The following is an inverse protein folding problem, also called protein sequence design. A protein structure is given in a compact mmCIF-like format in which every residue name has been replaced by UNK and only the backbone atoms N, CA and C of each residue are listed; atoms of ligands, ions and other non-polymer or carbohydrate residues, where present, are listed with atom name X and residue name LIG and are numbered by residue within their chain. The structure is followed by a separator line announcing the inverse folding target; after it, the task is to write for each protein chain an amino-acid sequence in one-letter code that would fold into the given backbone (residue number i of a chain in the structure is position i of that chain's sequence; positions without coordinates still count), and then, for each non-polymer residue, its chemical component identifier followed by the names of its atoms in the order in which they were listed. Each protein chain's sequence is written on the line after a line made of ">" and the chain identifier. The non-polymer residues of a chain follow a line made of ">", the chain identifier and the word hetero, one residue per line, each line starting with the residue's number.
data_IF_285346485960
#
_entry.id   IF_285346485960
#
_cell.length_a   1.000
_cell.length_b   1.000
_cell.length_c   1.000
_cell.angle_alpha   90.00
_cell.angle_beta   90.00
_cell.angle_gamma   90.00
#
_symmetry.space_group_name_H-M   'P 1'
#
loop_
_entity.id
_entity.type
_entity.pdbx_description
1 polymer ?
#
# COMPACT_ATOMS: atom_id res chain seq x y z
N UNK A 1 20.74 19.82 -25.72
CA UNK A 1 21.26 18.36 -25.99
C UNK A 1 20.27 17.58 -24.87
N UNK A 2 20.84 17.81 -23.73
CA UNK A 2 19.75 17.22 -22.44
C UNK A 2 18.85 16.82 -22.19
N UNK A 3 17.34 18.22 -22.50
CA UNK A 3 15.96 17.43 -22.87
C UNK A 3 15.85 16.52 -23.71
N UNK A 4 15.93 16.51 -25.07
CA UNK A 4 16.08 15.63 -25.89
C UNK A 4 16.41 14.42 -25.38
N UNK A 5 17.48 14.10 -24.87
CA UNK A 5 17.83 12.69 -24.45
C UNK A 5 17.12 12.39 -23.05
N UNK A 6 16.51 13.41 -22.21
CA UNK A 6 15.39 12.76 -21.30
C UNK A 6 13.83 12.55 -22.37
N UNK A 7 13.53 12.88 -22.88
CA UNK A 7 12.41 12.88 -23.96
C UNK A 7 12.46 11.31 -24.66
N UNK A 8 13.87 10.73 -25.09
CA UNK A 8 13.77 9.62 -25.95
C UNK A 8 14.03 8.57 -24.94
N UNK A 9 14.59 8.96 -23.17
CA UNK A 9 14.51 7.89 -22.43
C UNK A 9 13.24 7.61 -21.90
N UNK A 10 12.31 8.93 -22.14
CA UNK A 10 10.73 8.56 -21.37
C UNK A 10 10.01 7.90 -21.94
N UNK A 11 10.18 8.10 -23.29
CA UNK A 11 9.72 7.09 -24.58
C UNK A 11 9.85 5.46 -24.80
N UNK A 12 11.09 5.86 -24.72
CA UNK A 12 11.17 3.92 -24.40
C UNK A 12 10.75 3.54 -23.17
N UNK A 13 10.83 4.11 -22.45
CA UNK A 13 10.27 3.74 -20.53
C UNK A 13 8.68 3.84 -20.97
N UNK A 14 8.13 4.26 -21.69
CA UNK A 14 6.72 4.17 -21.95
C UNK A 14 6.49 2.82 -22.70
N UNK A 15 7.12 2.35 -23.53
CA UNK A 15 7.27 1.54 -24.70
C UNK A 15 7.30 0.18 -23.46
N UNK A 16 8.33 0.10 -23.14
CA UNK A 16 8.90 -1.37 -22.01
C UNK A 16 7.94 -1.49 -20.96
N UNK A 17 7.18 -0.55 -20.97
CA UNK A 17 6.02 -0.51 -19.64
C UNK A 17 4.67 -1.10 -19.92
N UNK A 18 4.51 -0.59 -21.20
CA UNK A 18 2.87 -1.14 -22.09
C UNK A 18 3.12 -2.40 -22.82
N UNK A 19 4.72 -3.42 -22.68
CA UNK A 19 5.16 -4.18 -23.50
C UNK A 19 4.96 -5.48 -22.63
N UNK A 20 5.03 -5.18 -21.22
CA UNK A 20 5.14 -6.16 -19.78
C UNK A 20 3.55 -6.21 -19.50
N UNK A 21 3.35 -8.01 -19.72
CA UNK A 21 2.18 -8.28 -19.22
C UNK A 21 1.87 -8.22 -17.75
N UNK A 22 2.85 -7.88 -16.75
CA UNK A 22 2.58 -8.18 -15.77
C UNK A 22 3.54 -7.06 -15.13
N UNK A 23 3.75 -5.26 -15.59
CA UNK A 23 4.19 -4.20 -15.33
C UNK A 23 4.11 -4.17 -13.71
N UNK A 24 5.32 -3.27 -13.33
CA UNK A 24 5.41 -3.14 -11.65
C UNK A 24 4.77 -2.17 -11.35
N UNK A 25 3.45 -2.00 -10.39
CA UNK A 25 3.05 -1.14 -10.01
C UNK A 25 3.87 0.49 -9.88
N UNK A 26 4.88 0.26 -9.08
CA UNK A 26 5.86 1.93 -8.92
C UNK A 26 6.99 1.17 -9.62
N UNK A 27 7.36 1.51 -10.88
CA UNK A 27 8.45 1.43 -11.49
C UNK A 27 9.69 2.00 -11.22
N UNK A 28 10.73 1.71 -11.33
CA UNK A 28 12.16 2.12 -11.17
C UNK A 28 12.64 3.18 -12.26
N UNK A 29 14.11 3.02 -12.18
CA UNK A 29 14.36 3.67 -13.22
C UNK A 29 14.21 2.96 -14.67
N UNK A 30 14.23 1.60 -14.04
CA UNK A 30 14.25 0.97 -15.56
C UNK A 30 12.86 0.39 -15.14
N UNK A 31 12.02 -0.21 -16.25
CA UNK A 31 10.56 -0.45 -16.13
C UNK A 31 10.67 -1.80 -15.72
N UNK A 32 11.87 -2.64 -16.01
CA UNK A 32 11.84 -4.08 -15.25
C UNK A 32 12.06 -4.18 -13.57
N UNK A 33 12.37 -3.04 -13.44
CA UNK A 33 12.49 -3.23 -12.00
C UNK A 33 11.73 -2.15 -11.16
N UNK A 34 11.27 -2.96 -10.14
CA UNK A 34 10.32 -2.50 -9.52
C UNK A 34 11.19 -0.98 -8.43
N UNK A 35 10.73 -0.05 -7.92
CA UNK A 35 11.20 1.09 -6.98
C UNK A 35 11.60 0.59 -5.90
N UNK A 36 13.01 1.15 -5.47
CA UNK A 36 13.27 0.78 -4.26
C UNK A 36 12.07 0.61 -3.06
N UNK A 37 12.00 0.57 -1.91
CA UNK A 37 11.37 1.09 -1.08
C UNK A 37 12.04 2.34 -0.17
N UNK A 38 13.34 2.91 -0.07
CA UNK A 38 13.82 3.83 0.24
C UNK A 38 13.31 5.32 -0.59
N UNK A 39 13.33 4.62 -2.14
CA UNK A 39 13.21 5.98 -3.17
C UNK A 39 11.68 6.04 -3.02
N UNK A 40 10.95 4.88 -2.93
CA UNK A 40 9.16 5.08 -3.12
C UNK A 40 9.26 5.60 -1.28
N UNK A 41 9.42 5.95 -0.45
CA UNK A 41 9.41 6.65 0.53
C UNK A 41 9.93 7.85 0.85
N UNK A 42 11.32 8.51 -0.22
CA UNK A 42 11.31 9.49 -0.28
C UNK A 42 10.40 10.54 -1.67
N UNK A 43 9.81 9.77 -2.40
CA UNK A 43 8.79 10.56 -3.55
C UNK A 43 7.38 10.60 -2.72
N UNK A 44 6.92 9.81 -1.78
CA UNK A 44 6.05 10.36 -0.84
C UNK A 44 5.94 11.16 0.27
N UNK A 45 7.51 10.99 0.50
CA UNK A 45 7.38 12.59 1.57
C UNK A 45 7.43 13.49 1.14
N UNK A 46 7.88 13.96 -0.52
CA UNK A 46 8.15 14.96 -1.24
C UNK A 46 6.42 15.81 -1.54
N UNK A 47 5.62 14.85 -1.57
CA UNK A 47 4.58 15.31 -1.72
C UNK A 47 3.66 15.38 -0.62
N UNK A 48 4.64 15.55 0.90
CA UNK A 48 4.04 15.07 2.06
C UNK A 48 3.47 14.30 2.77
N UNK A 49 3.50 13.08 2.03
CA UNK A 49 2.73 11.73 2.53
C UNK A 49 4.26 11.37 3.77
N UNK A 50 3.78 11.19 4.83
CA UNK A 50 4.56 10.65 5.65
C UNK A 50 4.27 8.91 5.83
N UNK A 51 5.43 8.27 5.13
CA UNK A 51 4.61 6.94 4.88
C UNK A 51 4.27 6.12 5.90
N UNK A 52 5.36 6.46 7.18
CA UNK A 52 4.60 5.50 8.31
C UNK A 52 3.94 5.94 9.60
N UNK A 53 3.50 6.74 9.38
CA UNK A 53 2.46 7.88 9.94
C UNK A 53 1.21 7.62 9.16
N UNK A 54 1.31 7.73 7.87
CA UNK A 54 -0.03 7.49 6.98
C UNK A 54 -0.36 5.95 7.05
N UNK A 55 0.81 5.01 7.17
CA UNK A 55 0.53 3.82 7.23
C UNK A 55 -0.41 3.07 8.11
N UNK A 56 0.19 3.75 9.59
CA UNK A 56 -0.63 3.64 11.00
C UNK A 56 -2.01 3.94 11.25
N UNK A 57 -1.73 5.13 10.43
CA UNK A 57 -3.67 6.02 10.27
C UNK A 57 -4.23 5.01 9.55
N UNK A 58 -3.61 4.42 8.36
CA UNK A 58 -4.75 3.48 7.86
C UNK A 58 -4.72 2.61 8.03
N UNK A 59 -4.18 1.69 8.81
CA UNK A 59 -4.60 0.79 10.06
C UNK A 59 -5.44 0.85 11.30
N UNK A 60 -4.84 1.86 11.33
CA UNK A 60 -6.34 2.34 12.33
C UNK A 60 -7.23 2.90 11.79
N UNK A 61 -7.75 2.90 10.80
CA UNK A 61 -9.29 3.46 10.40
C UNK A 61 -9.29 1.99 9.80
N UNK A 62 -8.76 1.15 9.27
CA UNK A 62 -9.30 -0.37 8.56
C UNK A 62 -9.79 -1.10 10.11
N UNK A 63 -8.77 -0.94 11.10
CA UNK A 63 -8.92 -1.53 12.65
C UNK A 63 -10.40 -0.61 13.35
N UNK A 64 -10.73 0.47 12.60
CA UNK A 64 -12.20 0.94 13.16
C UNK A 64 -13.80 0.11 12.05
N UNK A 65 -13.54 -0.53 11.23
CA UNK A 65 -14.28 -1.60 10.33
C UNK A 65 -14.28 -2.56 10.36
N UNK A 66 -12.70 -2.92 10.35
CA UNK A 66 -12.89 -4.77 10.20
C UNK A 66 -12.67 -5.24 11.92
N UNK A 67 -13.01 -6.65 12.13
CA UNK A 67 -12.53 -6.97 13.27
C UNK A 67 -11.42 -8.22 12.90
N UNK A 68 -10.49 -8.54 14.62
CA UNK A 68 -9.09 -8.35 14.15
C UNK A 68 -8.76 -9.43 13.16
N UNK A 69 -9.60 -11.06 12.92
CA UNK A 69 -9.14 -11.85 12.19
C UNK A 69 -9.13 -11.26 10.62
N UNK A 70 -10.10 -10.77 10.09
CA UNK A 70 -10.28 -10.12 8.88
C UNK A 70 -9.16 -9.16 8.46
N UNK A 71 -8.94 -8.24 9.69
CA UNK A 71 -7.90 -7.51 9.61
C UNK A 71 -6.67 -8.16 9.20
N UNK A 72 -6.15 -9.17 9.93
CA UNK A 72 -5.01 -9.68 10.11
C UNK A 72 -4.53 -10.71 8.84
N UNK A 73 -5.71 -11.27 7.82
CA UNK A 73 -6.04 -11.85 6.67
C UNK A 73 -5.84 -11.00 5.89
N UNK A 74 -6.28 -9.71 6.00
CA UNK A 74 -6.44 -8.45 4.88
C UNK A 74 -5.02 -7.67 4.87
N UNK A 75 -4.53 -7.77 5.73
CA UNK A 75 -2.95 -7.00 5.83
C UNK A 75 -1.85 -7.48 5.40
N UNK A 76 -1.86 -9.12 5.70
CA UNK A 76 -1.14 -10.20 6.11
C UNK A 76 -0.21 -9.72 7.28
N UNK A 77 -0.71 -9.70 8.24
CA UNK A 77 -0.15 -9.68 9.80
C UNK A 77 -0.61 -10.22 10.78
N UNK A 78 0.24 -10.52 11.59
CA UNK A 78 -0.20 -11.44 12.81
C UNK A 78 -1.56 -11.28 13.51
N UNK A 79 -2.14 -12.49 13.66
CA UNK A 79 -3.48 -11.98 14.22
C UNK A 79 -3.33 -11.32 15.59
N UNK A 80 -2.40 -11.49 16.56
CA UNK A 80 -1.84 -10.96 17.58
C UNK A 80 -1.72 -8.97 17.33
N UNK A 81 -0.96 -8.91 16.23
CA UNK A 81 -0.62 -7.81 15.90
C UNK A 81 -2.32 -6.51 15.50
N UNK A 82 -3.01 -7.68 14.69
CA UNK A 82 -4.19 -7.05 14.45
C UNK A 82 -5.06 -7.21 15.42
N UNK A 83 -5.26 -7.45 16.73
CA UNK A 83 -5.50 -7.34 17.71
C UNK A 83 -5.31 -6.43 18.78
N UNK A 84 -3.95 -5.84 18.99
CA UNK A 84 -3.62 -4.63 19.37
C UNK A 84 -4.33 -3.63 18.53
N UNK A 85 -4.09 -3.45 17.36
CA UNK A 85 -4.56 -2.30 16.40
C UNK A 85 -6.18 -2.32 16.58
N UNK A 86 -6.58 -3.21 16.68
CA UNK A 86 -8.35 -3.47 17.14
C UNK A 86 -8.50 -2.53 18.18
N UNK A 87 -8.26 -3.41 19.34
CA UNK A 87 -7.81 -2.35 20.37
C UNK A 87 -7.68 -1.08 20.56
N UNK A 88 -6.81 -0.65 20.24
CA UNK A 88 -6.66 0.77 19.66
C UNK A 88 -7.41 1.62 19.23
N UNK A 89 -8.58 0.50 18.06
CA UNK A 89 -9.36 1.85 17.76
C UNK A 89 -10.67 1.56 18.53
N UNK A 90 -10.76 0.65 20.01
CA UNK A 90 -11.74 0.53 20.75
C UNK A 90 -12.91 0.22 20.18
N UNK A 91 -13.39 -0.37 19.23
CA UNK A 91 -14.26 -0.82 18.92
C UNK A 91 -14.72 -1.88 19.06
N UNK A 92 -16.20 -2.34 18.91
CA UNK A 92 -17.13 -3.60 19.73
C UNK A 92 -17.34 -4.23 18.31
N UNK A 93 -16.77 -5.44 18.07
CA UNK A 93 -16.71 -6.17 16.55
C UNK A 93 -18.54 -7.00 16.79
N UNK A 94 -19.54 -7.06 17.63
CA UNK A 94 -20.47 -7.56 17.61
C UNK A 94 -21.22 -7.61 17.14
N UNK A 95 -21.49 -6.60 16.01
CA UNK A 95 -22.25 -6.41 15.20
C UNK A 95 -21.72 -7.27 13.54
N UNK A 96 -20.46 -7.11 13.75
CA UNK A 96 -19.98 -8.15 12.66
C UNK A 96 -20.14 -9.38 12.84
N UNK A 97 -20.05 -10.19 14.13
CA UNK A 97 -20.23 -11.40 14.57
C UNK A 97 -21.70 -11.86 14.08
N UNK A 98 -22.80 -10.91 14.48
CA UNK A 98 -24.61 -11.26 13.97
C UNK A 98 -24.78 -10.94 12.65
N UNK A 99 -23.78 -10.10 12.12
CA UNK A 99 -24.16 -10.16 10.55
C UNK A 99 -23.63 -11.50 9.67
N UNK A 100 -22.24 -11.98 10.20
CA UNK A 100 -21.90 -13.70 10.34
C UNK A 100 -22.74 -15.00 10.20
N UNK A 101 -23.55 -14.65 11.33
CA UNK A 101 -24.10 -16.00 11.93
C UNK A 101 -25.66 -15.48 11.25
N UNK A 102 -26.60 -14.83 10.10
CA UNK A 102 -27.15 -15.05 9.74
C UNK A 102 -26.75 -15.22 8.05
N UNK A 103 -25.64 -16.42 7.69
CA UNK A 103 -25.10 -16.46 6.45
C UNK A 103 -25.15 -18.29 6.62
#
# INVERSE_FOLDING_TARGET
>A
MVRAQRDQCQTRWQLDQTASTTPWLFPGQEPARPLGATYLNLKLRRHGIAPHAGRNNARLALATDLPASVLADFTGTSISNATRWTGYARRDWLDYIASRARV
#
